data_IF_191625767348
#
_entry.id   IF_191625767348
#
_cell.length_a   1.000
_cell.length_b   1.000
_cell.length_c   1.000
_cell.angle_alpha   90.00
_cell.angle_beta   90.00
_cell.angle_gamma   90.00
#
_symmetry.space_group_name_H-M   'P 1'
#
loop_
_entity.id
_entity.type
_entity.pdbx_description
1 polymer ?
#
# COMPACT_ATOMS: atom_id res chain seq x y z
N UNK A 1 -38.26 -32.69 -47.92
CA UNK A 1 -37.09 -32.81 -46.93
C UNK A 1 -36.42 -31.07 -47.34
N UNK A 2 -36.55 -30.28 -46.14
CA UNK A 2 -35.64 -29.08 -46.54
C UNK A 2 -34.12 -28.96 -45.95
N UNK A 3 -33.50 -28.76 -46.83
CA UNK A 3 -31.90 -28.53 -45.98
C UNK A 3 -31.78 -27.27 -45.43
N UNK A 4 -31.83 -27.17 -44.23
CA UNK A 4 -32.01 -26.31 -43.64
C UNK A 4 -30.01 -25.78 -43.21
N UNK A 5 -29.65 -24.33 -44.48
CA UNK A 5 -28.65 -23.81 -44.33
C UNK A 5 -28.34 -23.57 -42.74
N UNK A 6 -26.82 -23.98 -42.42
CA UNK A 6 -26.35 -23.78 -40.89
C UNK A 6 -25.57 -22.32 -41.33
N UNK A 7 -26.33 -20.93 -41.57
CA UNK A 7 -26.06 -19.88 -40.93
C UNK A 7 -24.70 -20.07 -39.66
N UNK A 8 -23.74 -19.09 -39.77
CA UNK A 8 -22.83 -18.78 -39.14
C UNK A 8 -23.59 -18.37 -37.60
N UNK A 9 -23.21 -19.11 -36.75
CA UNK A 9 -23.08 -18.52 -35.63
C UNK A 9 -21.89 -17.67 -35.29
N UNK A 10 -22.06 -16.56 -35.25
CA UNK A 10 -21.14 -15.63 -35.06
C UNK A 10 -20.43 -16.15 -33.26
N UNK A 11 -19.23 -16.34 -32.98
CA UNK A 11 -18.94 -16.53 -31.78
C UNK A 11 -18.81 -14.79 -30.91
N UNK A 12 -20.16 -14.65 -30.34
CA UNK A 12 -20.05 -13.46 -29.72
C UNK A 12 -18.84 -13.08 -28.75
N UNK A 13 -17.85 -12.69 -28.91
CA UNK A 13 -17.00 -11.65 -27.89
C UNK A 13 -16.24 -12.13 -26.55
N UNK A 14 -16.01 -13.55 -26.77
CA UNK A 14 -15.24 -13.77 -25.34
C UNK A 14 -13.83 -14.11 -25.41
N UNK A 15 -12.96 -13.28 -25.13
CA UNK A 15 -11.65 -13.31 -25.08
C UNK A 15 -10.67 -11.69 -25.17
N UNK A 16 -12.05 -10.53 -25.11
CA UNK A 16 -11.29 -8.86 -24.91
C UNK A 16 -11.02 -8.78 -23.20
N UNK A 17 -11.11 -9.40 -22.26
CA UNK A 17 -10.91 -8.90 -20.74
C UNK A 17 -10.12 -9.03 -20.20
N UNK A 18 -8.60 -10.17 -20.74
CA UNK A 18 -8.02 -10.05 -19.47
C UNK A 18 -6.57 -9.25 -19.60
N UNK A 19 -6.44 -9.21 -21.02
CA UNK A 19 -5.52 -7.58 -21.24
C UNK A 19 -5.87 -6.50 -20.49
N UNK A 20 -6.86 -6.04 -20.33
CA UNK A 20 -8.20 -5.00 -19.91
C UNK A 20 -7.45 -4.94 -18.43
N UNK A 21 -7.79 -6.37 -17.78
CA UNK A 21 -7.53 -6.14 -16.09
C UNK A 21 -6.24 -6.14 -15.51
N UNK A 22 -5.30 -6.59 -16.61
CA UNK A 22 -4.20 -7.07 -16.38
C UNK A 22 -3.13 -5.54 -16.29
N UNK A 23 -3.93 -4.75 -17.66
CA UNK A 23 -2.90 -3.46 -17.74
C UNK A 23 -3.74 -2.67 -16.79
N UNK A 24 -4.61 -2.85 -15.82
CA UNK A 24 -5.03 -1.99 -15.06
C UNK A 24 -4.53 -2.42 -13.63
N UNK A 25 -4.40 -3.51 -13.14
CA UNK A 25 -3.86 -3.86 -12.15
C UNK A 25 -2.25 -3.94 -12.21
N UNK A 26 -1.31 -3.47 -13.00
CA UNK A 26 -0.45 -3.09 -13.05
C UNK A 26 -0.06 -1.66 -13.17
N UNK A 27 -1.16 -0.66 -13.56
CA UNK A 27 -1.10 0.66 -13.41
C UNK A 27 -1.18 0.66 -11.79
N UNK A 28 -2.10 0.12 -11.15
CA UNK A 28 -2.37 0.04 -9.43
C UNK A 28 -0.99 -0.24 -8.77
N UNK A 29 -0.31 -1.23 -9.06
CA UNK A 29 1.07 -1.56 -8.82
C UNK A 29 2.01 -0.47 -9.01
N UNK A 30 2.00 0.31 -10.03
CA UNK A 30 3.11 1.25 -10.15
C UNK A 30 2.61 2.66 -9.34
N UNK A 31 1.40 2.81 -9.87
CA UNK A 31 0.55 3.85 -8.63
C UNK A 31 1.01 4.19 -7.02
N UNK A 32 0.51 2.90 -6.42
CA UNK A 32 0.81 2.31 -5.03
C UNK A 32 2.09 2.51 -4.95
N UNK A 33 3.08 1.76 -5.68
CA UNK A 33 4.34 2.03 -5.33
C UNK A 33 5.04 3.22 -5.42
N UNK A 34 4.76 4.52 -6.45
CA UNK A 34 5.19 5.73 -6.77
C UNK A 34 4.03 6.83 -5.69
N UNK A 35 3.23 6.48 -4.80
CA UNK A 35 2.90 7.38 -3.76
C UNK A 35 3.41 6.66 -2.74
N UNK A 36 3.79 5.44 -2.42
CA UNK A 36 4.62 4.60 -1.40
C UNK A 36 6.32 5.68 -1.06
N UNK A 37 6.50 5.75 -2.31
CA UNK A 37 7.83 5.59 -2.72
C UNK A 37 7.79 7.67 -2.44
N UNK A 38 6.93 8.42 -2.49
CA UNK A 38 6.91 10.12 -2.10
C UNK A 38 6.53 9.76 -0.31
N UNK A 39 5.51 9.10 0.20
CA UNK A 39 5.53 9.48 1.17
C UNK A 39 6.56 8.54 2.30
N UNK A 40 7.25 7.98 1.34
CA UNK A 40 8.87 7.52 2.43
C UNK A 40 9.84 8.50 2.25
N UNK A 41 10.08 9.45 0.73
CA UNK A 41 10.92 10.70 1.10
C UNK A 41 10.16 11.87 2.27
N UNK A 42 8.64 12.09 2.04
CA UNK A 42 8.03 12.68 3.17
C UNK A 42 8.53 12.50 4.64
N UNK A 43 8.66 11.09 5.15
CA UNK A 43 8.65 10.94 6.14
C UNK A 43 10.16 11.29 6.53
N UNK A 44 10.82 10.96 6.04
CA UNK A 44 12.33 10.79 6.06
C UNK A 44 12.61 12.26 6.42
N UNK A 45 11.91 13.07 5.69
CA UNK A 45 12.17 14.91 5.63
C UNK A 45 11.69 15.06 7.16
N UNK A 46 10.14 14.88 7.55
CA UNK A 46 9.89 15.05 8.74
C UNK A 46 10.28 14.40 10.33
N UNK A 47 10.55 13.18 10.23
CA UNK A 47 11.12 12.24 11.24
C UNK A 47 12.78 12.82 11.41
N UNK A 48 13.45 12.98 10.57
CA UNK A 48 14.69 12.93 10.12
C UNK A 48 14.83 14.64 10.83
N UNK A 49 13.69 15.00 10.92
CA UNK A 49 14.63 16.61 11.28
C UNK A 49 14.47 17.72 10.35
N UNK A 50 14.25 17.29 8.98
CA UNK A 50 15.40 18.24 8.00
C UNK A 50 13.89 19.18 7.69
N UNK A 51 12.53 18.81 8.37
CA UNK A 51 11.34 19.85 8.22
C UNK A 51 10.84 19.68 9.36
N UNK A 52 10.12 21.03 9.60
CA UNK A 52 9.41 21.10 10.64
C UNK A 52 8.38 21.82 10.21
N UNK A 53 7.46 21.19 10.45
CA UNK A 53 5.58 22.02 10.27
C UNK A 53 5.21 22.69 10.85
N UNK A 54 5.66 22.90 12.42
CA UNK A 54 5.26 23.76 13.41
C UNK A 54 5.85 23.41 14.21
N UNK A 55 6.62 25.14 14.34
CA UNK A 55 7.83 26.10 15.18
C UNK A 55 6.92 26.57 16.51
N UNK A 56 5.64 25.96 17.12
CA UNK A 56 5.22 26.54 18.27
C UNK A 56 5.47 25.43 19.40
N UNK A 57 5.43 25.74 20.50
CA UNK A 57 5.77 25.08 22.02
C UNK A 57 4.13 24.29 22.28
N UNK A 58 3.19 25.30 21.31
CA UNK A 58 1.00 24.70 21.83
C UNK A 58 1.31 23.37 21.86
N UNK A 59 1.02 22.62 23.22
CA UNK A 59 0.78 21.15 23.03
C UNK A 59 -0.41 20.68 21.50
N UNK A 60 -1.25 21.96 21.24
CA UNK A 60 -2.18 21.19 20.04
C UNK A 60 -1.35 21.14 18.98
N UNK A 61 -0.70 21.36 18.47
CA UNK A 61 0.38 21.99 17.31
C UNK A 61 1.81 21.00 17.09
N UNK A 62 2.00 20.56 18.44
CA UNK A 62 2.76 19.26 18.70
C UNK A 62 2.07 17.92 18.60
N UNK A 63 1.05 17.68 18.96
CA UNK A 63 0.16 16.84 18.97
C UNK A 63 -0.84 16.81 17.42
N UNK A 64 -0.74 17.71 16.59
CA UNK A 64 -0.66 17.44 14.99
C UNK A 64 0.58 17.51 14.30
N UNK A 65 1.64 17.88 15.11
CA UNK A 65 3.05 17.19 14.08
C UNK A 65 3.32 15.60 14.06
N UNK A 66 2.81 15.32 15.46
CA UNK A 66 2.92 13.89 16.02
C UNK A 66 1.91 13.11 14.84
N UNK A 67 0.74 13.08 15.13
CA UNK A 67 -0.22 12.67 14.45
C UNK A 67 0.08 12.53 12.73
N UNK A 68 0.51 13.87 11.92
CA UNK A 68 0.88 13.88 10.83
C UNK A 68 2.07 12.83 10.31
N UNK A 69 3.51 12.59 11.51
CA UNK A 69 4.41 11.68 11.49
C UNK A 69 4.57 10.55 11.03
N UNK A 70 3.47 10.38 12.30
CA UNK A 70 2.53 8.57 12.50
C UNK A 70 1.62 8.31 10.66
N UNK A 71 0.78 9.61 10.79
CA UNK A 71 0.26 8.94 9.57
C UNK A 71 0.73 8.61 7.85
N UNK A 72 2.00 9.36 7.51
CA UNK A 72 2.62 9.28 6.91
C UNK A 72 3.12 7.74 6.63
N UNK A 73 3.82 7.65 7.72
CA UNK A 73 4.17 6.43 7.93
C UNK A 73 3.68 4.90 7.61
N UNK A 74 2.29 5.37 8.42
CA UNK A 74 1.28 3.74 8.13
C UNK A 74 0.69 3.92 6.87
N UNK A 75 0.55 5.74 5.93
CA UNK A 75 -0.35 5.33 4.62
C UNK A 75 1.36 4.99 3.78
N UNK A 76 2.61 4.95 4.26
CA UNK A 76 3.71 4.46 3.53
C UNK A 76 3.72 3.16 3.30
N UNK A 77 3.49 2.08 4.70
CA UNK A 77 3.21 0.71 4.80
C UNK A 77 2.01 0.06 4.07
N UNK A 78 0.75 0.76 4.19
CA UNK A 78 -0.39 0.38 3.85
C UNK A 78 -0.03 0.57 1.80
N UNK A 79 0.31 1.37 1.27
CA UNK A 79 0.73 1.69 -0.55
C UNK A 79 1.48 0.65 -0.72
N UNK A 80 2.89 0.66 0.33
CA UNK A 80 3.81 -0.70 -0.06
C UNK A 80 3.12 -1.73 -0.24
N UNK A 81 2.71 -2.03 0.44
CA UNK A 81 1.69 -3.71 1.41
C UNK A 81 0.86 -3.43 -0.18
N UNK A 82 -0.08 -2.75 -0.34
CA UNK A 82 -0.61 -2.98 -1.68
C UNK A 82 0.34 -3.01 -2.83
N UNK A 83 0.54 -2.53 -3.26
CA UNK A 83 1.73 -2.30 -4.26
C UNK A 83 1.91 -3.66 -4.45
N UNK A 84 2.86 -4.32 -3.68
CA UNK A 84 3.22 -5.63 -3.70
C UNK A 84 2.28 -6.48 -3.56
N UNK A 85 1.20 -6.67 -3.06
CA UNK A 85 0.08 -7.48 -2.72
C UNK A 85 -0.26 -7.70 -4.58
N UNK A 86 -0.77 -6.39 -4.95
CA UNK A 86 -0.91 -6.08 -6.49
C UNK A 86 -0.14 -6.91 -7.52
N UNK A 87 1.43 -6.92 -7.22
CA UNK A 87 2.41 -7.50 -7.71
C UNK A 87 2.76 -8.69 -8.08
N UNK A 88 2.05 -9.47 -6.70
CA UNK A 88 1.78 -11.10 -6.24
C UNK A 88 0.35 -11.12 -6.46
N UNK A 89 -0.04 -11.17 -6.67
CA UNK A 89 -1.48 -11.26 -7.73
C UNK A 89 -1.26 -11.62 -9.21
N UNK A 90 -0.52 -10.84 -9.67
CA UNK A 90 -0.41 -10.30 -10.86
C UNK A 90 1.07 -11.48 -11.73
N UNK A 91 1.58 -11.99 -10.34
CA UNK A 91 2.46 -13.20 -11.10
C UNK A 91 1.94 -14.64 -9.84
N UNK A 92 0.81 -14.48 -9.90
CA UNK A 92 0.42 -15.58 -9.09
C UNK A 92 1.21 -15.95 -8.00
N UNK A 93 1.63 -15.77 -7.33
CA UNK A 93 2.12 -15.79 -6.31
C UNK A 93 1.45 -15.55 -4.87
N UNK A 94 1.44 -15.74 -4.05
CA UNK A 94 1.07 -15.34 -2.49
C UNK A 94 1.71 -14.49 -2.09
N UNK A 95 1.47 -13.25 -1.00
CA UNK A 95 1.93 -12.53 -0.93
C UNK A 95 3.03 -12.95 0.39
N UNK A 96 4.17 -13.09 0.50
CA UNK A 96 5.07 -13.59 1.11
C UNK A 96 5.12 -12.67 2.96
N UNK A 97 5.10 -13.45 3.73
CA UNK A 97 5.19 -12.57 5.17
C UNK A 97 6.56 -11.97 5.27
N UNK A 98 7.63 -12.56 4.50
CA UNK A 98 8.91 -12.09 4.70
C UNK A 98 9.05 -11.23 4.37
N UNK A 99 8.32 -10.56 3.20
CA UNK A 99 8.39 -9.07 2.49
C UNK A 99 7.68 -8.31 3.34
N UNK A 100 6.30 -8.52 3.67
CA UNK A 100 5.37 -7.63 4.82
C UNK A 100 6.56 -7.38 6.00
N UNK A 101 7.39 -8.15 6.85
CA UNK A 101 7.71 -7.97 7.91
C UNK A 101 9.33 -6.99 7.24
N UNK A 102 9.48 -7.00 6.20
CA UNK A 102 10.93 -6.54 5.50
C UNK A 102 9.86 -5.27 5.50
N UNK A 103 9.42 -4.65 5.30
CA UNK A 103 8.26 -3.19 5.15
C UNK A 103 8.50 -2.75 6.46
N UNK A 104 7.77 -3.85 7.29
CA UNK A 104 6.91 -3.33 8.70
C UNK A 104 8.32 -2.61 9.55
N UNK A 105 9.79 -3.45 8.98
CA UNK A 105 10.39 -2.82 9.99
C UNK A 105 11.36 -1.43 9.16
N UNK A 106 11.25 -1.66 7.75
CA UNK A 106 11.68 -0.01 7.24
C UNK A 106 10.74 0.96 7.52
N UNK A 107 9.55 0.67 8.10
CA UNK A 107 8.52 1.59 8.60
C UNK A 107 8.84 2.47 9.88
N UNK A 108 9.33 1.38 10.80
CA UNK A 108 9.57 1.47 12.31
C UNK A 108 11.04 2.53 12.02
N UNK A 109 11.72 2.05 11.10
CA UNK A 109 13.40 2.91 11.18
C UNK A 109 12.69 3.95 10.55
N UNK A 110 12.03 4.70 10.29
CA UNK A 110 11.44 6.04 9.61
C UNK A 110 11.43 6.67 11.06
N UNK A 111 11.05 6.25 12.22
CA UNK A 111 10.27 7.02 13.74
C UNK A 111 11.99 6.94 14.84
N UNK A 112 12.28 6.06 14.23
CA UNK A 112 13.83 5.68 15.32
C UNK A 112 14.07 6.56 16.46
N UNK A 113 14.29 7.88 15.79
CA UNK A 113 14.62 9.08 16.52
C UNK A 113 13.78 9.32 17.48
N UNK A 114 12.55 9.84 17.46
CA UNK A 114 11.12 10.33 18.11
C UNK A 114 10.98 8.85 18.97
N UNK A 115 10.59 9.21 20.23
CA UNK A 115 9.84 7.66 20.99
C UNK A 115 8.73 7.85 21.00
N UNK A 116 8.09 9.02 20.87
CA UNK A 116 6.41 9.18 20.47
C UNK A 116 5.73 8.79 19.68
N UNK A 117 6.38 9.49 18.18
CA UNK A 117 6.24 8.66 17.49
C UNK A 117 6.57 7.05 16.74
N UNK A 118 7.49 7.09 17.12
CA UNK A 118 7.49 5.10 17.24
C UNK A 118 6.81 4.40 18.00
N UNK A 119 6.21 5.00 18.69
CA UNK A 119 5.13 3.99 19.73
C UNK A 119 4.29 3.89 18.81
N UNK A 120 3.69 5.23 18.49
CA UNK A 120 2.15 5.29 18.04
C UNK A 120 2.35 4.48 16.63
N UNK A 121 3.88 4.81 15.51
CA UNK A 121 3.63 3.75 14.43
C UNK A 121 4.00 2.52 14.52
N UNK A 122 4.56 2.10 16.13
CA UNK A 122 4.79 0.57 15.98
C UNK A 122 3.09 -0.03 16.27
N UNK A 123 2.35 0.48 17.09
CA UNK A 123 0.61 -0.21 17.63
C UNK A 123 0.09 0.35 16.34
N UNK A 124 0.00 1.40 15.49
CA UNK A 124 -0.41 1.49 14.17
C UNK A 124 -0.27 -0.11 12.94
N UNK A 125 1.14 -0.01 13.04
CA UNK A 125 1.92 -0.88 12.33
C UNK A 125 0.87 -2.45 12.46
N UNK A 126 1.28 -2.68 13.94
CA UNK A 126 0.66 -4.27 14.35
C UNK A 126 -0.74 -4.04 13.89
N UNK A 127 -1.71 -2.77 14.33
CA UNK A 127 -2.78 -3.12 13.98
C UNK A 127 -3.05 -3.58 12.64
N UNK A 128 -2.63 -3.25 11.93
CA UNK A 128 -2.43 -2.82 10.00
C UNK A 128 -2.30 -4.69 9.87
N UNK A 129 -1.23 -5.25 10.62
CA UNK A 129 -0.58 -6.67 10.02
C UNK A 129 -1.82 -7.56 10.90
N UNK A 130 -2.14 -7.29 11.91
CA UNK A 130 -3.61 -8.01 12.53
C UNK A 130 -4.70 -7.86 11.81
N UNK A 131 -4.64 -7.24 10.92
CA UNK A 131 -6.04 -6.16 10.12
C UNK A 131 -6.26 -7.38 8.78
N UNK A 132 -4.64 -7.57 7.80
CA UNK A 132 -4.15 -8.21 7.34
C UNK A 132 -4.49 -9.86 7.24
N UNK A 133 -3.49 -10.16 8.49
CA UNK A 133 -3.87 -11.79 9.13
C UNK A 133 -5.65 -11.94 9.02
N UNK A 134 -6.27 -11.06 9.43
CA UNK A 134 -7.55 -11.32 9.75
C UNK A 134 -8.49 -11.74 8.55
N UNK A 135 -7.88 -10.42 7.40
CA UNK A 135 -8.50 -10.53 6.33
C UNK A 135 -8.22 -11.80 5.20
N UNK A 136 -6.91 -12.14 5.17
CA UNK A 136 -6.49 -13.60 4.54
C UNK A 136 -7.15 -14.83 5.35
N UNK A 137 -7.54 -15.12 6.34
CA UNK A 137 -8.15 -16.51 7.20
C UNK A 137 -9.45 -16.38 6.54
N UNK A 138 -10.22 -15.05 6.18
CA UNK A 138 -11.46 -15.48 5.94
C UNK A 138 -11.51 -15.38 4.19
#
# INVERSE_FOLDING_TARGET
MSKIKKENLKSGTVNRKPKLKEKSAYRSVILSAVIGGLLLIISILLNGGYLSLFASEHILFQTLDTTIKVLVILFFFIFMTISIGNYKELTGKPLDLKLIVIIFIFSLIQSFRDSIVFSFSFIGLLMIIVYLFLVQEN
#
